data_IF_884742295763
#
_entry.id   IF_884742295763
#
_cell.length_a   1.000
_cell.length_b   1.000
_cell.length_c   1.000
_cell.angle_alpha   90.00
_cell.angle_beta   90.00
_cell.angle_gamma   90.00
#
_symmetry.space_group_name_H-M   'P 1'
#
loop_
_entity.id
_entity.type
_entity.pdbx_description
1 polymer ?
#
# COMPACT_ATOMS: atom_id res chain seq x y z
N UNK A 1 60.43 61.10 22.63
CA UNK A 1 59.67 61.83 23.61
C UNK A 1 57.82 61.63 22.81
N UNK A 2 57.41 60.64 23.88
CA UNK A 2 57.14 61.05 25.58
C UNK A 2 56.25 60.49 26.23
N UNK A 3 56.02 60.67 26.73
CA UNK A 3 55.30 60.59 28.51
C UNK A 3 54.52 59.90 28.79
N UNK A 4 55.10 58.60 29.70
CA UNK A 4 54.61 58.08 30.64
C UNK A 4 54.05 58.93 31.32
N UNK A 5 52.83 59.63 31.77
CA UNK A 5 52.15 60.24 32.59
C UNK A 5 51.22 58.40 33.40
N UNK A 6 52.49 58.21 34.05
CA UNK A 6 51.89 57.64 35.50
C UNK A 6 50.84 58.02 36.29
N UNK A 7 49.88 57.21 36.36
CA UNK A 7 48.06 57.29 37.02
C UNK A 7 49.15 57.21 38.57
N UNK A 8 49.95 58.52 39.10
CA UNK A 8 50.54 58.31 40.40
C UNK A 8 49.01 58.69 41.73
N UNK A 9 48.06 58.47 41.22
CA UNK A 9 47.14 59.55 41.96
C UNK A 9 46.70 58.41 43.23
N UNK A 10 47.04 57.54 42.95
CA UNK A 10 46.39 55.89 43.64
C UNK A 10 47.23 55.60 44.64
N UNK A 11 48.21 55.76 44.86
CA UNK A 11 49.47 55.79 45.79
C UNK A 11 49.28 56.10 46.88
N UNK A 12 48.70 57.21 47.30
CA UNK A 12 48.44 58.23 48.78
C UNK A 12 46.96 58.03 48.74
N UNK A 13 46.17 57.06 49.11
CA UNK A 13 44.56 56.93 49.17
C UNK A 13 45.25 55.64 50.13
N UNK A 14 44.20 55.51 51.38
CA UNK A 14 43.94 54.75 52.33
C UNK A 14 43.63 53.95 51.71
N UNK A 15 43.84 52.65 52.15
CA UNK A 15 42.96 50.92 51.53
C UNK A 15 41.38 51.27 51.37
N UNK A 16 40.67 51.89 52.03
CA UNK A 16 39.27 52.31 52.35
C UNK A 16 38.75 53.14 50.62
N UNK A 17 39.95 54.32 50.94
CA UNK A 17 39.41 55.36 49.82
C UNK A 17 39.86 54.47 47.85
N UNK A 18 40.77 53.58 48.11
CA UNK A 18 41.15 53.15 46.91
C UNK A 18 39.77 51.91 46.26
N UNK A 19 39.55 51.28 47.62
CA UNK A 19 37.94 50.08 47.28
C UNK A 19 36.88 51.14 46.83
N UNK A 20 36.64 52.17 47.40
CA UNK A 20 35.54 53.37 47.26
C UNK A 20 35.30 54.11 45.81
N UNK A 21 36.85 54.06 45.67
CA UNK A 21 37.33 54.40 43.73
C UNK A 21 36.92 53.68 43.49
N UNK A 22 37.64 52.02 43.29
CA UNK A 22 37.07 51.04 42.26
C UNK A 22 35.76 50.79 42.16
N UNK A 23 34.98 50.71 43.13
CA UNK A 23 33.75 50.56 43.38
C UNK A 23 32.88 51.58 42.35
N UNK A 24 33.48 52.79 42.49
CA UNK A 24 32.77 54.06 41.22
C UNK A 24 33.31 53.97 40.01
N UNK A 25 34.85 53.44 39.66
CA UNK A 25 35.06 52.97 38.49
C UNK A 25 34.51 51.74 38.18
N UNK A 26 34.16 50.70 38.74
CA UNK A 26 33.63 49.69 38.49
C UNK A 26 31.80 49.38 38.63
N UNK A 27 31.13 50.09 38.07
CA UNK A 27 29.86 49.54 38.29
C UNK A 27 29.37 48.67 38.24
N UNK A 28 28.75 47.94 39.72
CA UNK A 28 28.03 46.37 39.55
C UNK A 28 27.20 46.41 38.69
N UNK A 29 27.86 44.71 37.45
CA UNK A 29 26.93 44.58 36.35
C UNK A 29 25.73 44.45 36.86
N UNK A 30 24.70 45.23 35.91
CA UNK A 30 23.56 45.01 35.85
C UNK A 30 23.13 43.79 35.75
N UNK A 31 22.10 43.58 36.79
CA UNK A 31 21.53 42.24 36.76
C UNK A 31 20.25 42.20 35.87
N UNK A 32 20.84 41.45 34.68
CA UNK A 32 19.61 41.12 33.84
C UNK A 32 18.73 40.68 34.69
N UNK A 33 17.55 40.91 34.23
CA UNK A 33 15.89 40.90 35.06
C UNK A 33 16.25 39.14 34.46
N UNK A 34 15.83 38.46 35.32
CA UNK A 34 15.62 37.10 35.51
C UNK A 34 14.44 37.02 34.43
N UNK A 35 14.33 35.81 33.30
CA UNK A 35 13.57 35.63 32.15
C UNK A 35 12.38 35.16 32.98
N UNK A 36 10.71 35.47 32.80
CA UNK A 36 10.18 35.21 33.14
C UNK A 36 10.41 33.79 33.71
N UNK A 37 9.87 33.07 34.23
CA UNK A 37 9.20 32.11 35.07
C UNK A 37 8.37 31.23 33.89
N UNK A 38 8.59 31.06 33.25
CA UNK A 38 7.36 30.26 32.08
C UNK A 38 6.46 29.56 32.85
N UNK A 39 5.07 30.30 33.05
CA UNK A 39 4.37 29.87 34.04
C UNK A 39 4.11 28.27 33.55
N UNK A 40 4.48 26.92 34.14
CA UNK A 40 4.32 25.71 33.83
C UNK A 40 2.62 25.29 33.97
N UNK A 41 2.04 26.46 33.90
CA UNK A 41 0.32 25.81 33.46
C UNK A 41 0.08 25.05 32.51
N UNK A 42 0.67 25.25 31.16
CA UNK A 42 0.53 24.46 30.05
C UNK A 42 1.39 22.93 30.30
N UNK A 43 2.69 23.03 30.65
CA UNK A 43 3.34 21.67 30.78
C UNK A 43 2.71 20.85 31.19
N UNK A 44 1.71 20.29 32.39
CA UNK A 44 0.84 19.46 32.42
C UNK A 44 0.57 18.72 31.14
N UNK A 45 -0.72 19.70 30.63
CA UNK A 45 -1.29 19.88 29.29
C UNK A 45 -0.78 19.06 28.01
N UNK A 46 0.61 19.72 28.28
CA UNK A 46 1.41 19.30 26.67
C UNK A 46 1.72 17.99 26.90
N UNK A 47 2.33 17.76 28.68
CA UNK A 47 2.60 16.15 28.91
C UNK A 47 1.51 15.27 28.70
N UNK A 48 -0.04 15.47 28.69
CA UNK A 48 -0.85 15.05 28.83
C UNK A 48 -1.19 14.87 27.18
N UNK A 49 -0.92 15.70 26.31
CA UNK A 49 -1.16 15.18 24.95
C UNK A 49 -0.01 14.91 24.64
N UNK A 50 1.02 14.80 24.62
CA UNK A 50 2.41 13.90 24.33
C UNK A 50 1.96 12.31 24.35
N UNK A 51 1.88 12.35 25.82
CA UNK A 51 1.25 10.90 26.02
C UNK A 51 0.35 10.22 25.73
N UNK A 52 -1.11 10.85 25.36
CA UNK A 52 -2.04 10.30 24.87
C UNK A 52 -1.54 10.09 23.22
N UNK A 53 -1.27 10.80 22.36
CA UNK A 53 -0.10 10.61 21.17
C UNK A 53 0.25 9.34 21.20
N UNK A 54 1.60 9.13 22.38
CA UNK A 54 2.26 8.15 22.17
C UNK A 54 1.42 6.83 22.13
N UNK A 55 0.27 7.06 23.56
CA UNK A 55 -0.33 6.01 23.41
C UNK A 55 -1.43 5.53 22.30
N UNK A 56 -1.97 6.49 21.46
CA UNK A 56 -2.39 6.39 20.38
C UNK A 56 -1.54 5.71 19.40
N UNK A 57 -0.61 5.68 19.44
CA UNK A 57 0.58 5.48 18.88
C UNK A 57 1.48 4.13 18.62
N UNK A 58 1.17 3.86 20.45
CA UNK A 58 1.61 2.79 20.62
C UNK A 58 0.35 1.87 20.41
N UNK A 59 -0.96 2.05 20.64
CA UNK A 59 -1.88 1.68 20.35
C UNK A 59 -2.40 0.94 18.75
N UNK A 60 -1.94 2.04 18.15
CA UNK A 60 -2.43 1.53 16.63
C UNK A 60 -1.25 0.50 15.95
N UNK A 61 0.08 0.45 16.82
CA UNK A 61 0.96 -0.70 16.13
C UNK A 61 0.95 -1.95 16.42
N UNK A 62 0.08 -1.89 18.13
CA UNK A 62 -0.62 -3.59 18.34
C UNK A 62 -1.75 -3.64 17.60
N UNK A 63 -2.83 -3.12 17.07
CA UNK A 63 -4.09 -3.43 16.40
C UNK A 63 -3.15 -4.03 15.05
N UNK A 64 -3.42 -5.67 14.72
CA UNK A 64 -3.06 -6.59 13.78
C UNK A 64 -3.47 -6.04 12.91
N UNK A 65 -2.59 -5.16 11.91
CA UNK A 65 -2.64 -4.46 10.51
C UNK A 65 -3.29 -5.39 9.46
N UNK A 66 -4.71 -5.99 9.73
CA UNK A 66 -5.68 -7.01 9.20
C UNK A 66 -6.20 -6.02 7.95
N UNK A 67 -5.40 -4.90 7.50
CA UNK A 67 -5.64 -4.50 6.06
C UNK A 67 -5.12 -5.77 4.94
N UNK A 68 -5.99 -6.01 4.57
CA UNK A 68 -5.80 -6.72 2.90
C UNK A 68 -4.65 -5.90 2.26
N UNK A 69 -3.34 -6.32 2.62
CA UNK A 69 -2.26 -6.11 1.91
C UNK A 69 -2.25 -5.67 0.57
N UNK A 70 -1.83 -4.73 0.12
CA UNK A 70 -2.10 -4.40 -1.75
C UNK A 70 -0.76 -6.06 -1.94
N UNK A 71 -0.13 -6.90 -1.75
CA UNK A 71 -0.03 -7.67 -2.30
C UNK A 71 -0.33 -9.16 -2.98
N UNK A 72 -1.82 -8.97 -2.74
CA UNK A 72 -2.84 -9.81 -3.13
C UNK A 72 -3.13 -11.03 -1.88
N UNK A 73 -3.67 -11.83 -2.39
CA UNK A 73 -4.64 -12.65 -1.15
C UNK A 73 -3.29 -13.69 -0.62
N UNK A 74 -3.35 -14.14 0.70
CA UNK A 74 -2.24 -14.82 1.44
C UNK A 74 -2.99 -16.82 0.89
N UNK A 75 -1.79 -17.08 0.73
CA UNK A 75 -1.32 -18.40 0.93
C UNK A 75 -2.90 -19.14 2.26
N UNK A 76 -3.31 -19.68 1.87
CA UNK A 76 -4.61 -20.69 2.62
C UNK A 76 -6.06 -19.57 2.42
N UNK A 77 -5.96 -18.65 2.15
CA UNK A 77 -7.24 -17.93 1.62
C UNK A 77 -8.16 -18.03 1.01
N UNK A 78 -9.44 -18.52 1.30
CA UNK A 78 -10.31 -18.60 0.38
C UNK A 78 -10.41 -17.88 -0.83
N UNK A 79 -10.83 -18.10 -1.85
CA UNK A 79 -10.80 -17.36 -3.46
C UNK A 79 -12.24 -16.67 -2.72
N UNK A 80 -12.12 -15.44 -3.81
CA UNK A 80 -13.56 -14.37 -3.28
C UNK A 80 -14.02 -14.66 -4.87
N UNK A 81 -15.40 -14.70 -5.10
CA UNK A 81 -16.30 -14.98 -5.97
C UNK A 81 -16.35 -13.49 -6.85
N UNK A 82 -16.01 -13.66 -8.14
CA UNK A 82 -16.13 -12.49 -9.13
C UNK A 82 -16.75 -12.64 -10.07
N UNK A 83 -17.78 -12.06 -10.63
CA UNK A 83 -17.99 -12.17 -12.40
C UNK A 83 -17.97 -10.81 -13.46
N UNK A 84 -16.88 -10.83 -13.84
CA UNK A 84 -16.49 -9.70 -15.07
C UNK A 84 -16.68 -9.87 -16.47
N UNK A 85 -16.95 -8.51 -16.83
CA UNK A 85 -17.39 -8.84 -18.46
C UNK A 85 -16.39 -9.20 -19.11
N UNK A 86 -16.28 -9.97 -19.83
CA UNK A 86 -14.75 -10.51 -21.07
C UNK A 86 -14.92 -9.68 -21.78
N UNK A 87 -13.25 -9.52 -22.17
CA UNK A 87 -13.06 -8.60 -23.04
C UNK A 87 -13.20 -9.04 -24.32
N UNK A 88 -13.35 -10.13 -25.24
CA UNK A 88 -13.85 -11.21 -25.82
C UNK A 88 -15.45 -11.37 -26.53
N UNK A 89 -16.15 -10.63 -24.99
CA UNK A 89 -17.66 -10.99 -25.20
C UNK A 89 -18.25 -9.64 -25.69
N UNK A 90 -19.51 -9.46 -25.27
CA UNK A 90 -20.08 -8.55 -26.10
C UNK A 90 -21.26 -7.90 -24.71
N UNK A 91 -20.84 -8.54 -23.25
CA UNK A 91 -21.36 -7.78 -22.18
C UNK A 91 -20.63 -6.67 -21.84
N UNK A 92 -21.60 -5.70 -21.38
CA UNK A 92 -21.12 -4.71 -20.69
C UNK A 92 -21.18 -4.17 -19.43
N UNK A 93 -20.72 -3.48 -18.47
CA UNK A 93 -21.33 -3.01 -17.30
C UNK A 93 -20.04 -3.33 -16.27
N UNK A 94 -19.76 -2.91 -14.98
CA UNK A 94 -18.95 -3.25 -13.98
C UNK A 94 -18.91 -4.77 -13.23
N UNK A 95 -17.78 -4.90 -12.78
CA UNK A 95 -17.48 -6.39 -12.47
C UNK A 95 -18.36 -6.80 -10.81
N UNK A 96 -19.08 -7.61 -10.71
CA UNK A 96 -19.72 -8.11 -9.76
C UNK A 96 -18.88 -8.94 -9.05
N UNK A 97 -18.89 -8.31 -7.61
CA UNK A 97 -18.01 -8.93 -6.31
C UNK A 97 -19.19 -9.28 -5.40
N UNK A 98 -19.88 -9.46 -5.54
CA UNK A 98 -21.01 -9.94 -4.69
C UNK A 98 -20.93 -11.69 -4.10
N UNK A 99 -20.49 -12.07 -2.46
CA UNK A 99 -19.98 -13.08 -2.26
C UNK A 99 -21.13 -14.03 -2.13
N UNK A 100 -22.13 -13.57 -1.06
CA UNK A 100 -23.79 -14.10 -1.09
C UNK A 100 -24.94 -13.37 -1.16
N UNK A 101 -25.85 -13.71 -1.17
CA UNK A 101 -26.81 -12.34 -0.74
C UNK A 101 -26.94 -12.56 1.01
N UNK A 102 -27.90 -11.52 1.30
CA UNK A 102 -28.52 -9.98 0.56
C UNK A 102 -26.85 -9.31 -0.16
N UNK A 103 -26.87 -9.30 -1.45
CA UNK A 103 -26.21 -8.42 -2.32
C UNK A 103 -26.50 -6.87 -2.10
N UNK A 104 -25.64 -5.73 -2.88
CA UNK A 104 -25.71 -4.31 -1.85
C UNK A 104 -25.51 -4.06 -3.54
N UNK A 105 -26.02 -2.76 -4.28
CA UNK A 105 -25.67 -2.43 -5.62
C UNK A 105 -24.34 -2.20 -6.38
N UNK A 106 -24.06 -2.13 -4.99
CA UNK A 106 -22.32 -1.83 -5.53
C UNK A 106 -21.48 -2.83 -5.68
N UNK A 107 -21.43 -3.92 -4.66
CA UNK A 107 -21.32 -5.19 -5.14
C UNK A 107 -21.78 -5.85 -6.18
N UNK A 108 -23.08 -5.55 -6.87
CA UNK A 108 -23.75 -6.83 -7.36
C UNK A 108 -24.93 -6.86 -7.11
N UNK A 109 -26.28 -7.52 -8.03
CA UNK A 109 -27.41 -7.49 -7.79
C UNK A 109 -28.21 -8.94 -7.25
N UNK A 110 -26.71 -10.47 -7.79
CA UNK A 110 -26.94 -11.54 -7.73
C UNK A 110 -26.02 -12.21 -6.61
N UNK A 111 -25.55 -13.33 -6.46
CA UNK A 111 -24.19 -13.67 -5.96
C UNK A 111 -23.22 -13.95 -6.98
N UNK A 112 -21.79 -13.24 -7.06
CA UNK A 112 -20.86 -13.31 -8.07
C UNK A 112 -21.16 -14.90 -9.18
N UNK A 113 -21.18 -16.12 -8.46
CA UNK A 113 -20.99 -17.68 -8.63
C UNK A 113 -22.14 -17.43 -9.44
N UNK A 114 -23.41 -17.24 -9.30
CA UNK A 114 -25.06 -17.76 -10.36
C UNK A 114 -24.26 -16.32 -11.60
N UNK A 115 -23.64 -15.77 -12.05
CA UNK A 115 -23.70 -15.29 -13.10
C UNK A 115 -22.99 -15.86 -13.96
N UNK A 116 -23.26 -16.29 -15.11
CA UNK A 116 -22.80 -17.59 -16.16
C UNK A 116 -23.03 -16.89 -17.35
N UNK A 117 -22.62 -17.22 -18.47
CA UNK A 117 -22.96 -17.38 -19.67
C UNK A 117 -21.79 -16.87 -20.69
N UNK A 118 -21.92 -16.71 -22.09
CA UNK A 118 -21.10 -16.10 -22.75
C UNK A 118 -20.63 -14.57 -22.67
N UNK A 119 -19.44 -14.09 -22.93
CA UNK A 119 -19.21 -12.61 -22.42
C UNK A 119 -18.74 -12.42 -21.24
N UNK A 120 -19.10 -13.12 -20.22
CA UNK A 120 -18.62 -13.18 -18.88
C UNK A 120 -17.75 -13.91 -18.73
N UNK A 121 -16.52 -13.67 -17.65
CA UNK A 121 -15.39 -14.07 -16.80
C UNK A 121 -16.11 -14.13 -15.32
N UNK A 122 -16.05 -16.03 -15.16
CA UNK A 122 -16.79 -15.71 -13.38
C UNK A 122 -15.57 -16.59 -12.87
N UNK A 123 -15.16 -16.57 -12.02
CA UNK A 123 -14.40 -17.33 -10.66
C UNK A 123 -15.22 -17.75 -9.65
N UNK A 124 -15.73 -18.68 -9.23
CA UNK A 124 -16.33 -19.35 -8.39
C UNK A 124 -15.13 -19.93 -7.51
N UNK A 125 -15.48 -20.03 -5.62
CA UNK A 125 -14.50 -20.71 -4.25
C UNK A 125 -15.02 -21.88 -4.94
N UNK A 126 -16.56 -22.16 -5.30
CA UNK A 126 -17.25 -23.89 -5.11
C UNK A 126 -16.75 -24.34 -6.05
N UNK A 127 -15.62 -24.06 -7.16
CA UNK A 127 -15.40 -24.68 -8.14
C UNK A 127 -14.01 -25.30 -7.89
N UNK A 128 -13.88 -26.60 -8.50
CA UNK A 128 -13.13 -27.79 -8.19
C UNK A 128 -11.74 -27.39 -9.39
N UNK A 129 -10.80 -27.95 -9.16
CA UNK A 129 -9.45 -27.83 -10.12
C UNK A 129 -8.37 -26.51 -9.93
N UNK A 130 -7.25 -26.67 -10.24
CA UNK A 130 -6.21 -25.62 -10.69
C UNK A 130 -6.74 -24.39 -11.54
N UNK A 131 -6.45 -22.88 -10.96
CA UNK A 131 -6.40 -22.16 -11.46
C UNK A 131 -5.19 -21.13 -10.67
N UNK A 132 -4.86 -20.57 -12.54
CA UNK A 132 -4.15 -19.34 -12.19
C UNK A 132 -4.85 -17.77 -12.56
N UNK A 133 -4.55 -17.28 -12.07
CA UNK A 133 -4.92 -15.98 -12.10
C UNK A 133 -4.23 -14.71 -12.17
N UNK A 134 -4.20 -13.91 -13.41
CA UNK A 134 -3.00 -13.15 -13.25
C UNK A 134 -3.56 -11.30 -13.55
N UNK A 135 -3.47 -10.74 -12.31
CA UNK A 135 -4.26 -9.47 -12.36
C UNK A 135 -2.91 -8.37 -12.68
N UNK A 136 -3.01 -7.76 -13.80
CA UNK A 136 -2.91 -6.29 -14.66
C UNK A 136 -3.64 -4.90 -14.18
N UNK A 137 -2.67 -3.79 -13.72
CA UNK A 137 -3.20 -2.57 -13.67
C UNK A 137 -2.03 -1.86 -14.64
N UNK A 138 -3.20 -1.43 -16.22
CA UNK A 138 -2.41 -1.00 -17.22
C UNK A 138 -1.58 0.23 -17.19
N UNK A 139 -2.41 1.12 -15.92
CA UNK A 139 -2.47 2.66 -15.98
C UNK A 139 -0.48 2.56 -15.60
N UNK A 140 0.50 3.08 -16.37
CA UNK A 140 1.67 3.49 -15.45
C UNK A 140 2.89 2.32 -15.37
N UNK A 141 2.20 1.20 -15.52
CA UNK A 141 2.92 -0.08 -15.17
C UNK A 141 3.22 -1.23 -16.39
N UNK A 142 4.32 -2.15 -16.54
CA UNK A 142 4.61 -2.76 -17.73
C UNK A 142 4.25 -4.03 -16.92
N UNK A 143 2.93 -4.76 -16.82
CA UNK A 143 2.51 -5.76 -16.68
C UNK A 143 2.46 -6.98 -17.37
N UNK A 144 2.24 -6.80 -18.58
CA UNK A 144 2.04 -7.74 -19.69
C UNK A 144 2.69 -8.27 -19.91
N UNK A 145 4.38 -8.44 -19.82
CA UNK A 145 4.87 -9.39 -20.02
C UNK A 145 4.60 -10.62 -19.08
N UNK A 146 3.99 -10.58 -18.11
CA UNK A 146 4.00 -11.58 -17.01
C UNK A 146 2.15 -12.60 -17.98
N UNK A 147 1.77 -11.71 -18.52
CA UNK A 147 0.44 -12.72 -18.84
C UNK A 147 0.53 -13.25 -20.26
N UNK A 148 1.93 -12.68 -20.88
CA UNK A 148 2.31 -12.92 -22.36
C UNK A 148 3.19 -14.37 -22.10
N UNK A 149 3.89 -14.51 -20.83
CA UNK A 149 4.51 -15.71 -20.27
C UNK A 149 3.42 -16.34 -20.00
N UNK A 150 2.28 -16.39 -19.41
CA UNK A 150 1.22 -17.67 -19.07
C UNK A 150 0.34 -17.79 -20.50
N UNK A 151 0.22 -17.05 -21.37
CA UNK A 151 -0.46 -17.30 -22.78
C UNK A 151 0.65 -18.37 -23.00
N UNK A 152 2.07 -18.02 -23.30
CA UNK A 152 3.07 -19.26 -23.86
C UNK A 152 2.96 -20.64 -23.10
N UNK A 153 2.29 -20.85 -21.57
CA UNK A 153 2.80 -22.03 -20.74
C UNK A 153 0.85 -22.87 -21.01
N UNK A 154 0.56 -21.82 -20.79
CA UNK A 154 -0.85 -22.65 -20.67
C UNK A 154 -1.51 -23.73 -21.38
N UNK A 155 -0.89 -24.07 -22.79
CA UNK A 155 -1.39 -25.43 -23.28
C UNK A 155 -0.68 -26.25 -23.15
N UNK A 156 0.35 -26.33 -21.78
CA UNK A 156 1.26 -27.50 -21.43
C UNK A 156 0.23 -28.04 -19.98
N UNK A 157 -0.80 -26.82 -19.67
CA UNK A 157 -1.89 -27.24 -18.48
C UNK A 157 -2.76 -27.41 -18.89
N UNK A 158 -3.53 -28.12 -19.62
CA UNK A 158 -5.25 -28.42 -20.16
C UNK A 158 -6.01 -28.25 -18.79
N UNK A 159 -5.48 -28.68 -17.74
CA UNK A 159 -6.62 -29.05 -16.94
C UNK A 159 -6.11 -27.63 -15.67
N UNK A 160 -5.68 -27.00 -16.35
CA UNK A 160 -5.68 -25.39 -14.91
C UNK A 160 -6.57 -24.55 -16.08
N UNK A 161 -7.16 -23.49 -15.48
CA UNK A 161 -8.11 -22.20 -15.84
C UNK A 161 -7.18 -21.36 -15.22
N UNK A 162 -6.83 -20.89 -16.29
CA UNK A 162 -5.86 -19.11 -16.72
C UNK A 162 -6.96 -18.37 -16.48
N UNK A 163 -7.46 -17.12 -15.94
CA UNK A 163 -7.92 -16.63 -16.40
C UNK A 163 -7.10 -14.68 -15.83
N UNK A 164 -6.88 -13.81 -16.77
CA UNK A 164 -6.27 -12.66 -16.39
C UNK A 164 -7.44 -11.55 -16.09
N UNK A 165 -7.09 -10.68 -15.32
CA UNK A 165 -7.66 -9.54 -14.72
C UNK A 165 -7.26 -8.05 -15.29
N UNK A 166 -8.06 -7.38 -15.98
CA UNK A 166 -7.15 -6.17 -16.29
C UNK A 166 -8.17 -5.49 -15.42
N UNK A 167 -7.20 -4.22 -15.10
CA UNK A 167 -8.16 -3.04 -14.42
C UNK A 167 -7.71 -2.02 -15.01
N UNK A 168 -8.40 -0.69 -14.66
CA UNK A 168 -8.05 0.57 -15.00
C UNK A 168 -8.44 0.77 -16.47
N UNK A 169 -8.76 -0.04 -17.59
CA UNK A 169 -8.86 0.10 -18.86
C UNK A 169 -10.43 -0.14 -18.72
N UNK A 170 -10.67 0.67 -19.90
CA UNK A 170 -11.95 0.43 -20.85
C UNK A 170 -12.29 -0.94 -20.97
N UNK A 171 -12.96 -1.59 -21.47
CA UNK A 171 -13.66 -2.67 -22.11
C UNK A 171 -12.78 -3.10 -24.07
N UNK A 172 -12.98 -1.90 -24.31
CA UNK A 172 -12.24 -1.66 -25.33
C UNK A 172 -11.01 -1.44 -25.71
N UNK A 173 -10.57 -0.27 -24.74
CA UNK A 173 -9.04 -0.67 -24.62
C UNK A 173 -8.40 -2.00 -24.37
N UNK A 174 -9.11 -3.09 -23.21
CA UNK A 174 -8.73 -4.23 -22.93
C UNK A 174 -8.87 -4.87 -24.10
N UNK A 175 -9.70 -5.26 -25.14
CA UNK A 175 -10.09 -5.97 -25.83
C UNK A 175 -9.08 -5.59 -27.01
N UNK A 176 -8.12 -4.52 -27.28
CA UNK A 176 -7.61 -4.45 -28.38
C UNK A 176 -5.98 -4.49 -27.73
N UNK A 177 -6.25 -4.79 -26.21
CA UNK A 177 -4.75 -4.95 -25.82
C UNK A 177 -4.37 -6.57 -25.65
N UNK A 178 -5.43 -6.81 -25.83
CA UNK A 178 -6.07 -8.66 -25.65
C UNK A 178 -5.37 -9.36 -27.13
N UNK A 179 -6.19 -8.59 -28.19
CA UNK A 179 -5.76 -8.71 -29.55
C UNK A 179 -4.58 -8.62 -29.82
N UNK A 180 -4.10 -7.26 -29.75
CA UNK A 180 -2.74 -6.91 -30.02
C UNK A 180 -1.21 -7.83 -29.08
N UNK A 181 -1.29 -8.45 -28.21
CA UNK A 181 -0.42 -9.74 -27.66
C UNK A 181 -1.53 -11.11 -27.49
N UNK A 182 -2.49 -10.91 -28.33
CA UNK A 182 -2.57 -12.37 -28.82
C UNK A 182 -2.71 -13.37 -27.70
N UNK A 183 -3.67 -12.50 -26.49
CA UNK A 183 -3.81 -13.38 -25.64
C UNK A 183 -5.32 -14.33 -25.93
N UNK A 184 -5.15 -15.67 -25.75
CA UNK A 184 -6.43 -16.45 -25.71
C UNK A 184 -7.16 -16.88 -24.89
N UNK A 185 -6.22 -16.77 -23.20
CA UNK A 185 -7.34 -17.00 -21.98
C UNK A 185 -8.11 -16.36 -21.74
N UNK A 186 -9.19 -16.43 -21.01
CA UNK A 186 -9.87 -15.42 -20.85
C UNK A 186 -9.55 -14.25 -19.93
N UNK A 187 -9.89 -13.06 -19.86
CA UNK A 187 -9.58 -11.66 -20.10
C UNK A 187 -10.59 -10.96 -19.78
N UNK A 188 -10.98 -10.72 -17.76
CA UNK A 188 -11.83 -9.96 -17.10
C UNK A 188 -11.37 -8.50 -16.74
N UNK A 189 -12.69 -7.58 -17.34
CA UNK A 189 -12.32 -6.75 -17.53
C UNK A 189 -13.13 -5.88 -16.37
N UNK A 190 -12.49 -5.44 -15.66
CA UNK A 190 -12.46 -4.10 -14.20
C UNK A 190 -12.57 -3.09 -14.51
N UNK A 191 -13.21 -2.56 -14.72
CA UNK A 191 -13.23 -0.81 -15.38
C UNK A 191 -13.17 -0.35 -14.07
N UNK A 192 -13.81 -0.72 -12.99
CA UNK A 192 -14.17 0.03 -11.71
C UNK A 192 -13.17 -0.35 -10.18
N UNK A 193 -12.23 -1.22 -11.01
CA UNK A 193 -11.42 -2.04 -9.87
C UNK A 193 -11.83 -2.40 -8.31
N UNK A 194 -13.17 -3.19 -8.68
CA UNK A 194 -14.29 -3.85 -8.06
C UNK A 194 -13.24 -5.01 -7.32
N UNK A 195 -12.88 -5.93 -8.65
CA UNK A 195 -12.07 -7.11 -8.31
C UNK A 195 -10.71 -7.18 -7.98
N UNK A 196 -9.81 -6.08 -8.26
CA UNK A 196 -8.54 -5.88 -8.05
C UNK A 196 -8.31 -4.98 -6.11
N UNK A 197 -9.24 -4.34 -6.11
CA UNK A 197 -9.96 -4.01 -4.72
C UNK A 197 -10.51 -5.44 -3.83
N UNK A 198 -11.08 -6.47 -3.85
CA UNK A 198 -11.65 -7.25 -3.79
C UNK A 198 -10.49 -8.28 -2.96
N UNK A 199 -9.39 -8.35 -4.18
CA UNK A 199 -8.28 -9.38 -3.66
C UNK A 199 -7.02 -8.48 -3.23
N UNK A 200 -7.49 -6.93 -2.88
CA UNK A 200 -6.24 -6.48 -2.31
C UNK A 200 -4.92 -6.33 -3.37
N UNK A 201 -5.08 -6.15 -4.59
CA UNK A 201 -4.10 -5.82 -5.57
C UNK A 201 -3.73 -4.65 -5.64
N UNK A 202 -3.23 -3.66 -5.29
CA UNK A 202 -2.60 -2.54 -5.08
C UNK A 202 -1.03 -2.59 -5.96
N UNK A 203 -1.10 -3.80 -6.29
CA UNK A 203 0.58 -3.50 -7.61
C UNK A 203 0.72 -4.65 -8.41
N UNK A 204 1.24 -4.43 -9.74
CA UNK A 204 0.91 -5.31 -10.73
C UNK A 204 2.55 -5.35 -11.03
N UNK A 205 2.69 -7.01 -12.01
CA UNK A 205 1.67 -8.06 -12.09
C UNK A 205 1.21 -8.92 -10.33
N UNK A 206 0.58 -9.22 -10.60
CA UNK A 206 0.36 -10.23 -8.97
C UNK A 206 -0.45 -12.12 -10.29
N UNK A 207 0.44 -12.55 -9.57
CA UNK A 207 -0.27 -13.61 -9.81
C UNK A 207 -0.58 -14.58 -8.75
N UNK A 208 -1.74 -15.54 -9.00
CA UNK A 208 -2.31 -16.00 -7.47
C UNK A 208 -2.51 -17.43 -8.07
N UNK A 209 -1.66 -18.41 -7.39
CA UNK A 209 -2.44 -19.90 -7.58
C UNK A 209 -2.96 -20.16 -6.88
N UNK A 210 -4.16 -20.94 -7.40
CA UNK A 210 -5.44 -21.82 -6.02
C UNK A 210 -6.04 -23.06 -6.77
N UNK A 211 -5.95 -23.87 -6.14
CA UNK A 211 -6.73 -25.18 -6.16
C UNK A 211 -7.66 -24.80 -5.32
N UNK A 212 -9.01 -25.87 -5.92
CA UNK A 212 -10.30 -26.06 -4.87
C UNK A 212 -10.60 -25.03 -4.36
N UNK A 213 -10.82 -23.80 -4.96
CA UNK A 213 -11.11 -22.79 -4.35
C UNK A 213 -10.24 -21.77 -3.18
N UNK A 214 -9.03 -22.68 -3.24
CA UNK A 214 -7.76 -21.79 -1.87
C UNK A 214 -6.62 -21.22 -2.96
N UNK A 215 -6.53 -20.19 -2.41
CA UNK A 215 -5.33 -19.88 -2.57
C UNK A 215 -3.97 -20.66 -2.02
N UNK A 216 -3.23 -21.35 -2.89
CA UNK A 216 -1.67 -21.84 -2.91
C UNK A 216 -0.68 -21.11 -2.66
N UNK A 217 -0.81 -20.32 -3.32
CA UNK A 217 0.52 -19.69 -3.69
C UNK A 217 0.04 -17.71 -3.88
N UNK A 218 0.61 -16.92 -4.08
CA UNK A 218 0.74 -15.81 -4.73
C UNK A 218 1.72 -14.98 -4.99
N UNK A 219 2.39 -14.53 -5.99
CA UNK A 219 3.55 -13.81 -6.43
C UNK A 219 3.62 -12.52 -6.35
N UNK A 220 4.26 -11.71 -6.44
CA UNK A 220 4.12 -10.06 -6.16
C UNK A 220 5.39 -10.16 -7.78
N UNK A 221 5.60 -9.52 -9.31
CA UNK A 221 6.36 -9.42 -9.61
C UNK A 221 6.29 -10.27 -10.75
N UNK A 222 7.45 -10.29 -12.36
CA UNK A 222 7.48 -10.95 -12.91
C UNK A 222 7.63 -12.70 -12.71
N UNK A 223 7.09 -13.45 -12.83
CA UNK A 223 7.53 -14.55 -12.27
C UNK A 223 8.51 -14.99 -14.18
N UNK A 224 9.68 -15.47 -14.17
CA UNK A 224 9.91 -16.36 -15.61
C UNK A 224 9.60 -17.83 -15.74
N UNK A 225 9.24 -17.89 -16.92
CA UNK A 225 8.52 -18.92 -17.38
C UNK A 225 8.49 -20.50 -16.40
N UNK A 226 10.18 -20.28 -16.42
CA UNK A 226 10.72 -21.69 -15.91
C UNK A 226 10.22 -21.86 -14.22
N UNK A 227 9.99 -21.02 -13.73
CA UNK A 227 9.34 -20.81 -12.75
C UNK A 227 7.78 -20.97 -12.33
N UNK A 228 7.06 -20.17 -13.09
CA UNK A 228 5.59 -20.14 -13.66
C UNK A 228 5.18 -21.35 -13.93
N UNK A 229 6.07 -22.59 -14.78
CA UNK A 229 5.93 -23.83 -14.84
C UNK A 229 6.00 -24.41 -13.98
N UNK A 230 7.06 -23.90 -12.88
CA UNK A 230 7.50 -25.11 -11.77
C UNK A 230 5.93 -24.82 -10.54
N UNK A 231 5.71 -23.94 -10.70
CA UNK A 231 4.35 -23.16 -9.92
C UNK A 231 3.00 -24.09 -10.20
N UNK A 232 2.82 -23.67 -11.02
CA UNK A 232 1.76 -24.47 -12.26
C UNK A 232 1.64 -25.94 -11.78
N UNK A 233 2.32 -26.96 -12.37
CA UNK A 233 2.84 -28.08 -12.08
C UNK A 233 2.73 -28.73 -10.41
N UNK A 234 3.17 -28.36 -9.76
CA UNK A 234 2.53 -28.31 -8.16
C UNK A 234 1.14 -27.93 -7.70
N UNK A 235 0.68 -26.84 -8.86
CA UNK A 235 -0.33 -26.89 -8.24
C UNK A 235 -1.78 -27.92 -9.17
N UNK A 236 -1.42 -28.34 -10.16
CA UNK A 236 -2.04 -29.28 -11.02
C UNK A 236 -1.85 -30.62 -10.29
N UNK A 237 -0.33 -31.01 -9.98
CA UNK A 237 -0.65 -32.29 -9.02
C UNK A 237 -1.18 -32.30 -7.64
#
# INVERSE_FOLDING_TARGET
>A
MTEQGGDDRFEDLSVGERLAERDRTHPEPVRRPEPPRASNKYAWAVGILLLMGLGVLLFAQTLPNKGKGLRGPEPGTRLFAFAAPSAAGDKEGDANVCQKEPCNENAGRVPACDLRGSGIVTVCPRERGARVMTFVVTRGTDCEPQVDRVERIRAEFPDVQFVTVVSGDSKSETKNLAIARRWHQPVAVDTDGSVVNLYGVGVCPITVFARNGRVRDSNVGNLTEAELRQKTRRLAG
#
